data_IF_099041628583
#
_entry.id   IF_099041628583
#
_cell.length_a   1.000
_cell.length_b   1.000
_cell.length_c   1.000
_cell.angle_alpha   90.00
_cell.angle_beta   90.00
_cell.angle_gamma   90.00
#
_symmetry.space_group_name_H-M   'P 1'
#
loop_
_entity.id
_entity.type
_entity.pdbx_description
1 polymer ?
#
# COMPACT_ATOMS: atom_id res chain seq x y z
N UNK A 1 29.48 -18.79 35.11
CA UNK A 1 31.02 -18.98 34.16
C UNK A 1 31.19 -20.21 33.80
N UNK A 2 30.76 -20.66 32.75
CA UNK A 2 31.21 -21.93 31.41
C UNK A 2 31.41 -21.28 30.33
N UNK A 3 32.54 -21.93 30.32
CA UNK A 3 33.68 -21.31 29.03
C UNK A 3 32.76 -21.69 27.50
N UNK A 4 33.62 -20.97 26.76
CA UNK A 4 33.01 -21.18 24.75
C UNK A 4 34.08 -22.03 25.09
N UNK A 5 33.48 -22.83 23.71
CA UNK A 5 34.77 -23.02 22.35
C UNK A 5 34.43 -22.83 21.52
N UNK A 6 35.46 -22.40 20.42
CA UNK A 6 35.48 -21.79 19.62
C UNK A 6 36.19 -23.12 18.73
N UNK A 7 35.45 -23.58 17.23
CA UNK A 7 36.79 -23.99 16.95
C UNK A 7 37.14 -23.86 15.01
N UNK A 8 37.46 -23.54 14.94
CA UNK A 8 37.34 -22.52 13.26
C UNK A 8 39.03 -23.76 12.79
N UNK A 9 38.42 -24.45 11.41
CA UNK A 9 39.69 -24.73 10.41
C UNK A 9 39.20 -24.91 9.34
N UNK A 10 39.63 -24.28 8.15
CA UNK A 10 40.64 -23.70 7.24
C UNK A 10 40.03 -24.54 5.62
N UNK A 11 40.18 -24.24 4.82
CA UNK A 11 39.94 -24.34 3.90
C UNK A 11 41.40 -24.89 3.06
N UNK A 12 40.96 -25.99 1.91
CA UNK A 12 42.61 -26.17 0.97
C UNK A 12 42.04 -25.60 -0.51
N UNK A 13 43.00 -25.26 -1.09
CA UNK A 13 42.70 -24.72 -2.32
C UNK A 13 43.33 -26.34 -3.34
N UNK A 14 43.00 -26.09 -4.51
CA UNK A 14 43.48 -26.12 -5.91
C UNK A 14 44.25 -27.92 -6.07
N UNK A 15 43.58 -28.20 -7.41
CA UNK A 15 43.34 -29.17 -7.82
C UNK A 15 43.55 -29.24 -9.78
N UNK A 16 44.48 -28.76 -10.47
CA UNK A 16 44.75 -28.58 -11.75
C UNK A 16 44.99 -29.83 -12.77
N UNK A 17 44.20 -30.24 -13.32
CA UNK A 17 44.49 -30.93 -14.54
C UNK A 17 44.56 -31.00 -15.84
N UNK A 18 44.93 -31.29 -16.99
CA UNK A 18 45.00 -30.67 -18.19
C UNK A 18 45.39 -32.00 -18.68
N UNK A 19 44.51 -32.71 -19.80
CA UNK A 19 45.27 -33.06 -21.41
C UNK A 19 43.78 -33.24 -22.06
N UNK A 20 43.68 -32.48 -23.43
CA UNK A 20 43.92 -32.59 -24.58
C UNK A 20 43.25 -33.59 -25.56
N UNK A 21 43.39 -33.49 -27.26
CA UNK A 21 43.46 -33.85 -27.92
C UNK A 21 41.87 -33.73 -28.50
N UNK A 22 40.96 -34.01 -29.70
CA UNK A 22 41.63 -33.44 -31.00
C UNK A 22 40.75 -34.05 -31.82
N UNK A 23 39.77 -33.18 -32.72
CA UNK A 23 39.34 -33.29 -34.46
C UNK A 23 38.68 -32.75 -34.96
N UNK A 24 39.06 -31.41 -36.18
CA UNK A 24 38.68 -31.38 -37.32
C UNK A 24 37.56 -31.52 -37.67
N UNK A 25 37.20 -30.41 -38.47
CA UNK A 25 35.99 -29.54 -39.33
C UNK A 25 36.46 -28.74 -40.31
N UNK A 26 36.14 -28.79 -41.11
CA UNK A 26 36.55 -27.70 -42.65
C UNK A 26 35.93 -26.59 -42.38
N UNK A 27 36.13 -25.78 -42.60
CA UNK A 27 35.31 -24.39 -43.25
C UNK A 27 34.65 -24.27 -44.27
N UNK A 28 33.34 -24.13 -44.75
CA UNK A 28 32.69 -23.95 -45.79
C UNK A 28 32.35 -22.47 -45.55
N UNK A 29 33.03 -22.00 -47.04
CA UNK A 29 32.92 -20.98 -47.26
C UNK A 29 31.80 -20.46 -48.07
N UNK A 30 31.03 -19.47 -47.99
CA UNK A 30 29.22 -19.62 -48.75
C UNK A 30 29.43 -17.98 -49.79
N UNK A 31 29.47 -18.01 -50.64
CA UNK A 31 29.55 -16.65 -51.59
C UNK A 31 28.64 -15.53 -50.63
N UNK A 32 29.01 -14.05 -50.52
CA UNK A 32 28.41 -13.34 -50.62
C UNK A 32 27.29 -12.56 -51.45
N UNK A 33 26.05 -12.42 -51.20
CA UNK A 33 25.04 -11.60 -52.25
C UNK A 33 25.20 -10.02 -53.06
N UNK A 34 25.12 -9.84 -53.74
CA UNK A 34 25.88 -8.49 -54.24
C UNK A 34 24.57 -7.22 -53.47
N UNK A 35 26.12 -6.40 -53.18
CA UNK A 35 24.86 -5.40 -52.20
C UNK A 35 23.92 -4.30 -53.01
N UNK A 36 23.03 -3.84 -52.47
CA UNK A 36 22.00 -3.27 -53.42
C UNK A 36 22.38 -1.84 -53.91
N UNK A 37 22.36 -0.68 -54.62
CA UNK A 37 22.63 -0.16 -55.26
C UNK A 37 22.52 1.23 -54.29
N UNK A 38 22.51 1.94 -53.35
CA UNK A 38 22.73 2.61 -52.96
C UNK A 38 21.54 3.93 -53.26
N UNK A 39 20.23 3.98 -53.09
CA UNK A 39 19.72 5.59 -53.69
C UNK A 39 20.49 6.47 -52.91
N UNK A 40 20.34 7.89 -53.80
CA UNK A 40 20.81 9.29 -53.43
C UNK A 40 20.61 9.54 -52.18
N UNK A 41 21.36 10.07 -51.01
CA UNK A 41 21.26 9.97 -50.06
C UNK A 41 19.98 11.17 -49.27
N UNK A 42 20.26 12.11 -50.11
CA UNK A 42 19.20 13.46 -49.97
C UNK A 42 17.72 12.37 -49.92
N UNK A 43 17.53 11.76 -50.57
CA UNK A 43 16.10 11.16 -50.57
C UNK A 43 15.88 10.21 -49.50
N UNK A 44 16.57 9.83 -48.99
CA UNK A 44 16.67 9.01 -48.05
C UNK A 44 16.58 9.40 -46.77
N UNK A 45 17.25 10.68 -46.28
CA UNK A 45 16.86 11.68 -44.99
C UNK A 45 15.86 12.70 -45.21
N UNK A 46 14.92 12.96 -46.37
CA UNK A 46 13.96 13.47 -46.16
C UNK A 46 12.93 12.68 -46.39
N UNK A 47 12.73 11.42 -46.50
CA UNK A 47 11.90 10.47 -46.15
C UNK A 47 12.22 9.49 -44.78
N UNK A 48 13.33 9.60 -43.85
CA UNK A 48 13.47 9.52 -42.51
C UNK A 48 12.92 10.66 -41.59
N UNK A 49 13.00 11.65 -42.45
CA UNK A 49 12.67 12.85 -41.42
C UNK A 49 11.13 13.25 -41.78
N UNK A 50 10.79 12.65 -43.05
CA UNK A 50 8.95 12.53 -42.87
C UNK A 50 8.34 11.28 -41.55
N UNK A 51 9.04 10.24 -41.83
CA UNK A 51 9.00 8.98 -41.06
C UNK A 51 8.84 9.58 -39.65
N UNK A 52 9.85 10.34 -39.47
CA UNK A 52 10.16 10.63 -38.20
C UNK A 52 9.08 11.55 -37.04
N UNK A 53 8.65 12.74 -38.45
CA UNK A 53 7.50 13.70 -38.03
C UNK A 53 6.12 13.06 -37.98
N UNK A 54 5.66 12.20 -39.01
CA UNK A 54 4.78 11.45 -39.18
C UNK A 54 4.44 10.76 -37.74
N UNK A 55 5.81 9.70 -37.21
CA UNK A 55 5.82 9.38 -36.24
C UNK A 55 5.41 9.97 -34.72
N UNK A 56 6.04 11.31 -34.89
CA UNK A 56 5.55 11.89 -34.24
C UNK A 56 4.12 12.37 -33.43
N UNK A 57 3.59 13.16 -34.51
CA UNK A 57 2.36 13.45 -35.09
C UNK A 57 1.28 11.97 -34.76
N UNK A 58 1.50 11.15 -35.37
CA UNK A 58 0.44 9.99 -34.82
C UNK A 58 0.50 9.07 -33.31
N UNK A 59 1.93 9.75 -32.31
CA UNK A 59 2.13 9.10 -31.37
C UNK A 59 1.69 10.38 -30.38
N UNK A 60 1.47 11.76 -30.93
CA UNK A 60 0.68 13.03 -29.97
C UNK A 60 -0.46 12.83 -29.95
N UNK A 61 -1.27 12.15 -31.12
CA UNK A 61 -2.44 11.87 -31.59
C UNK A 61 -2.93 10.78 -30.59
N UNK A 62 -2.17 9.76 -30.51
CA UNK A 62 -2.28 8.76 -29.77
C UNK A 62 -2.43 8.94 -27.93
N UNK A 63 -1.24 9.76 -28.12
CA UNK A 63 -1.40 10.67 -26.29
C UNK A 63 -2.65 11.04 -25.77
N UNK A 64 -3.22 11.82 -26.83
CA UNK A 64 -4.29 12.95 -27.02
C UNK A 64 -5.62 11.95 -26.61
N UNK A 65 -5.54 11.07 -27.35
CA UNK A 65 -6.88 10.21 -27.18
C UNK A 65 -6.69 9.30 -26.04
N UNK A 66 -5.35 8.73 -25.86
CA UNK A 66 -5.85 8.18 -24.69
C UNK A 66 -6.01 8.93 -23.22
N UNK A 67 -5.64 10.11 -23.23
CA UNK A 67 -5.98 10.78 -22.06
C UNK A 67 -7.88 11.21 -22.09
N UNK A 68 -8.39 11.26 -22.90
CA UNK A 68 -9.40 11.01 -22.74
C UNK A 68 -9.81 9.67 -22.14
N UNK A 69 -10.64 9.99 -21.37
CA UNK A 69 -11.27 8.58 -20.52
C UNK A 69 -12.12 8.33 -21.56
N UNK A 70 -12.09 6.86 -22.14
CA UNK A 70 -13.05 6.34 -22.88
C UNK A 70 -13.94 5.26 -22.14
N UNK A 71 -14.99 6.27 -21.56
CA UNK A 71 -16.50 5.87 -20.81
C UNK A 71 -17.24 4.82 -21.53
N UNK A 72 -16.50 4.33 -22.71
CA UNK A 72 -17.47 3.45 -23.69
C UNK A 72 -19.16 3.82 -23.84
N UNK A 73 -19.37 2.63 -23.47
CA UNK A 73 -20.96 2.16 -23.20
C UNK A 73 -21.25 3.23 -22.11
N UNK A 74 -20.89 3.62 -20.98
CA UNK A 74 -21.05 4.60 -19.60
C UNK A 74 -21.20 6.08 -20.06
N UNK A 75 -20.94 6.40 -21.42
CA UNK A 75 -20.99 7.69 -21.92
C UNK A 75 -22.48 7.70 -22.48
N UNK A 76 -23.10 6.61 -23.26
CA UNK A 76 -23.96 6.55 -23.86
C UNK A 76 -25.36 6.61 -22.43
N UNK A 77 -25.08 5.32 -22.30
CA UNK A 77 -26.30 5.34 -20.37
C UNK A 77 -26.22 6.52 -19.44
N UNK A 78 -25.14 7.23 -19.34
CA UNK A 78 -25.27 8.82 -19.24
C UNK A 78 -26.21 9.88 -19.56
N UNK A 79 -25.69 9.70 -21.08
CA UNK A 79 -26.91 10.45 -22.21
C UNK A 79 -28.54 10.16 -21.41
N UNK A 80 -28.42 9.02 -21.98
CA UNK A 80 -30.01 8.50 -22.10
C UNK A 80 -30.43 8.39 -20.82
N UNK A 81 -29.58 8.68 -19.28
CA UNK A 81 -30.29 8.42 -18.43
C UNK A 81 -30.74 10.11 -18.11
N UNK A 82 -29.41 11.28 -18.33
CA UNK A 82 -30.09 12.17 -18.44
C UNK A 82 -30.78 12.95 -19.54
N UNK A 83 -31.33 12.24 -20.35
CA UNK A 83 -32.38 12.54 -21.46
C UNK A 83 -33.83 11.69 -20.82
N UNK A 84 -33.55 10.98 -19.77
CA UNK A 84 -34.99 10.27 -19.34
C UNK A 84 -35.62 10.77 -18.31
N UNK A 85 -34.32 11.60 -17.79
CA UNK A 85 -34.70 12.13 -16.09
C UNK A 85 -34.63 13.83 -16.37
N UNK A 86 -35.05 14.23 -17.88
CA UNK A 86 -34.65 16.22 -18.33
C UNK A 86 -34.07 16.57 -17.63
N UNK A 87 -32.70 16.15 -16.80
CA UNK A 87 -31.77 17.07 -16.15
C UNK A 87 -31.18 17.74 -17.06
N UNK A 88 -31.03 19.10 -16.71
CA UNK A 88 -30.01 20.18 -17.25
C UNK A 88 -28.50 19.85 -16.96
N UNK A 89 -27.57 20.53 -17.45
CA UNK A 89 -26.34 20.37 -17.07
C UNK A 89 -25.78 20.37 -15.99
N UNK A 90 -26.50 21.62 -15.16
CA UNK A 90 -26.06 22.05 -13.83
C UNK A 90 -26.96 20.60 -12.84
N UNK A 91 -27.97 20.29 -13.02
CA UNK A 91 -28.44 19.22 -12.15
C UNK A 91 -27.91 18.12 -12.33
N UNK A 92 -27.17 17.89 -13.44
CA UNK A 92 -26.86 16.19 -13.61
C UNK A 92 -25.37 16.95 -12.77
N UNK A 93 -24.58 17.90 -13.31
CA UNK A 93 -23.59 17.94 -12.07
C UNK A 93 -23.67 17.89 -10.77
N UNK A 94 -24.73 18.54 -10.33
CA UNK A 94 -25.54 18.48 -9.01
C UNK A 94 -25.75 16.99 -8.61
N UNK A 95 -26.31 16.11 -8.95
CA UNK A 95 -26.60 14.44 -9.13
C UNK A 95 -24.84 13.88 -9.40
N UNK A 96 -24.26 14.39 -9.59
CA UNK A 96 -22.52 13.74 -10.29
C UNK A 96 -21.90 14.16 -8.54
N UNK A 97 -21.88 15.95 -7.78
CA UNK A 97 -21.69 15.93 -6.95
C UNK A 97 -22.26 15.07 -5.93
N UNK A 98 -23.42 15.17 -6.12
CA UNK A 98 -23.87 14.65 -5.19
C UNK A 98 -24.37 12.86 -4.89
N UNK A 99 -23.70 12.03 -6.05
CA UNK A 99 -23.06 11.07 -6.08
C UNK A 99 -21.66 10.75 -5.67
N UNK A 100 -20.84 11.63 -5.86
CA UNK A 100 -19.49 12.18 -5.09
C UNK A 100 -19.45 11.74 -3.88
N UNK A 101 -20.65 12.99 -2.92
CA UNK A 101 -21.01 13.01 -1.50
C UNK A 101 -21.29 11.60 -1.35
N UNK A 102 -22.40 10.59 -2.03
CA UNK A 102 -22.84 9.76 -1.81
C UNK A 102 -22.27 8.28 -1.88
N UNK A 103 -21.02 8.70 -2.95
CA UNK A 103 -19.80 7.43 -3.07
C UNK A 103 -18.72 7.94 -1.78
N UNK A 104 -18.59 9.17 -1.32
CA UNK A 104 -18.07 8.74 0.14
C UNK A 104 -19.21 7.80 0.84
N UNK A 105 -18.79 6.43 1.29
CA UNK A 105 -19.98 6.11 2.17
C UNK A 105 -20.01 6.43 3.45
N UNK A 106 -21.17 6.52 3.67
CA UNK A 106 -22.30 7.53 4.93
C UNK A 106 -21.10 6.99 6.29
N UNK A 107 -20.57 6.17 6.42
CA UNK A 107 -19.42 5.77 7.42
C UNK A 107 -18.17 6.96 7.23
N UNK A 108 -17.71 7.67 6.13
CA UNK A 108 -16.98 8.89 6.85
C UNK A 108 -16.98 10.09 6.99
N UNK A 109 -18.82 9.99 6.92
CA UNK A 109 -19.71 11.59 7.59
C UNK A 109 -18.57 11.88 8.81
N UNK A 110 -17.78 12.81 9.08
CA UNK A 110 -16.73 12.82 10.30
C UNK A 110 -15.82 12.74 10.29
N UNK A 111 -15.37 12.25 9.37
CA UNK A 111 -13.96 11.47 9.61
C UNK A 111 -12.82 12.36 8.97
N UNK A 112 -11.87 12.56 9.46
CA UNK A 112 -10.66 12.92 8.71
C UNK A 112 -9.30 12.25 8.33
N UNK A 113 -8.55 12.58 7.42
CA UNK A 113 -7.52 11.25 7.33
C UNK A 113 -6.55 11.83 7.84
N UNK A 114 -6.00 10.92 8.97
CA UNK A 114 -4.63 10.78 9.89
C UNK A 114 -3.81 10.39 9.08
N UNK A 115 -2.44 11.16 9.34
CA UNK A 115 -0.77 10.17 9.00
C UNK A 115 -0.21 9.64 9.70
N UNK A 116 0.64 8.91 10.10
CA UNK A 116 1.40 8.26 11.32
C UNK A 116 2.83 7.21 10.45
N UNK A 117 3.31 6.71 11.37
CA UNK A 117 4.23 5.77 11.13
C UNK A 117 4.85 5.57 12.27
N UNK A 118 6.04 4.20 12.44
CA UNK A 118 7.10 4.37 13.64
C UNK A 118 7.89 5.05 13.43
N UNK A 119 8.76 5.46 14.71
CA UNK A 119 10.09 6.48 14.88
C UNK A 119 10.96 6.95 13.71
N UNK A 120 11.09 5.40 13.51
CA UNK A 120 12.36 5.52 12.20
C UNK A 120 12.02 6.03 11.15
N UNK A 121 10.24 6.03 10.52
CA UNK A 121 10.09 6.41 8.92
C UNK A 121 10.00 5.04 8.46
N UNK A 122 10.60 4.36 8.58
CA UNK A 122 10.06 3.08 7.67
C UNK A 122 9.22 1.85 7.41
N UNK A 123 8.21 2.54 8.82
CA UNK A 123 6.42 1.74 8.29
C UNK A 123 5.53 3.53 8.38
N UNK A 124 4.98 3.23 7.23
CA UNK A 124 4.24 4.55 7.48
C UNK A 124 2.83 4.09 7.36
N UNK A 125 1.63 4.97 7.34
CA UNK A 125 0.29 4.36 7.04
C UNK A 125 -0.88 6.02 6.95
N UNK A 126 -1.73 5.48 6.67
CA UNK A 126 -3.02 6.69 6.97
C UNK A 126 -4.05 5.38 7.41
N UNK A 127 -5.25 6.46 7.90
CA UNK A 127 -5.99 6.12 8.87
C UNK A 127 -7.11 6.90 8.81
N UNK A 128 -8.41 7.09 8.38
CA UNK A 128 -9.51 7.30 8.61
C UNK A 128 -10.39 7.59 9.96
N UNK A 129 -10.42 8.51 10.80
CA UNK A 129 -10.89 8.78 12.40
C UNK A 129 -11.23 9.51 12.60
N UNK A 130 -12.01 9.98 13.46
CA UNK A 130 -12.20 11.39 13.97
C UNK A 130 -11.41 12.02 14.35
N UNK A 131 -11.08 13.50 14.20
CA UNK A 131 -10.56 14.40 14.97
C UNK A 131 -10.51 14.63 16.23
N UNK A 132 -11.76 14.06 17.46
CA UNK A 132 -11.92 13.89 18.63
C UNK A 132 -11.48 12.14 18.36
N UNK A 133 -10.51 12.07 19.38
CA UNK A 133 -9.86 10.52 19.77
C UNK A 133 -10.62 9.86 20.60
N UNK A 134 -11.38 9.42 20.78
CA UNK A 134 -11.36 8.19 21.80
C UNK A 134 -10.65 7.16 22.14
N UNK A 135 -9.87 6.82 23.14
CA UNK A 135 -8.43 6.08 23.11
C UNK A 135 -8.77 5.45 24.62
N UNK A 136 -8.85 3.71 23.90
CA UNK A 136 -8.63 3.23 25.18
C UNK A 136 -7.14 3.06 25.73
N UNK A 137 -7.33 2.58 27.54
CA UNK A 137 -5.97 2.56 27.96
C UNK A 137 -5.82 1.33 28.91
N UNK A 138 -5.17 0.00 28.69
CA UNK A 138 -6.09 -1.46 28.96
C UNK A 138 -4.53 -1.52 30.43
N UNK A 139 -4.97 -1.94 31.47
CA UNK A 139 -4.10 -2.41 32.47
C UNK A 139 -3.57 -3.51 32.06
N UNK A 140 -3.83 -4.43 31.13
CA UNK A 140 -3.06 -6.19 31.27
C UNK A 140 -1.43 -5.99 31.08
N UNK A 141 -1.04 -7.04 31.42
CA UNK A 141 0.16 -6.88 31.55
C UNK A 141 1.06 -6.57 29.79
N UNK A 142 0.90 -7.01 28.81
CA UNK A 142 1.41 -6.18 27.68
C UNK A 142 1.09 -5.19 27.85
N UNK A 143 -0.10 -4.49 27.86
CA UNK A 143 -0.60 -3.17 27.51
C UNK A 143 0.09 -1.92 28.51
N UNK A 144 -0.16 -2.23 29.68
CA UNK A 144 0.88 -1.85 30.61
C UNK A 144 2.56 -1.76 30.46
N UNK A 145 2.90 -2.97 29.98
CA UNK A 145 4.44 -2.90 29.71
C UNK A 145 5.04 -1.89 28.53
N UNK A 146 3.93 -1.95 27.55
CA UNK A 146 4.36 -1.01 26.27
C UNK A 146 3.49 0.55 26.11
N UNK A 147 3.26 0.53 27.37
CA UNK A 147 1.69 1.79 27.60
C UNK A 147 0.99 2.07 26.27
N UNK A 148 0.28 0.95 25.80
CA UNK A 148 -0.15 0.88 25.08
C UNK A 148 -1.64 1.04 24.84
N UNK A 149 -1.82 2.51 24.68
CA UNK A 149 -2.93 3.57 24.25
C UNK A 149 -3.63 3.49 22.95
N UNK A 150 -4.52 3.13 22.84
CA UNK A 150 -5.05 3.17 21.30
C UNK A 150 -6.49 3.40 21.31
N UNK A 151 -6.72 3.91 20.08
CA UNK A 151 -8.39 3.69 19.23
C UNK A 151 -8.11 2.85 17.88
N UNK A 152 -9.47 2.54 18.13
CA UNK A 152 -9.88 1.39 16.76
C UNK A 152 -10.74 1.89 16.01
N UNK A 153 -9.85 1.03 14.73
CA UNK A 153 -10.50 1.55 13.17
C UNK A 153 -11.16 0.36 12.48
N UNK A 154 -11.87 0.18 11.70
CA UNK A 154 -12.26 -0.57 10.52
C UNK A 154 -11.37 -1.30 9.85
N UNK A 155 -10.71 -2.33 9.32
CA UNK A 155 -9.62 -2.64 8.07
C UNK A 155 -10.00 -1.69 7.24
N UNK A 156 -11.12 -1.38 6.69
CA UNK A 156 -11.52 -0.61 5.63
C UNK A 156 -11.34 0.94 5.30
N UNK A 157 -10.43 1.34 7.23
CA UNK A 157 -10.29 2.94 7.27
C UNK A 157 -9.11 2.68 7.23
N UNK A 158 -8.06 1.79 7.00
CA UNK A 158 -6.64 1.43 7.64
C UNK A 158 -6.28 1.57 6.22
N UNK A 159 -4.97 2.30 5.58
CA UNK A 159 -4.19 1.87 4.61
C UNK A 159 -2.77 1.96 4.96
N UNK A 160 -1.91 0.71 5.11
CA UNK A 160 -0.61 0.69 4.96
C UNK A 160 0.16 1.38 3.69
N UNK A 161 1.22 2.43 4.10
CA UNK A 161 1.96 2.95 2.83
C UNK A 161 2.73 2.66 2.51
N UNK A 162 3.86 2.14 3.69
CA UNK A 162 5.35 1.68 3.53
C UNK A 162 5.64 0.43 4.61
N UNK A 163 6.11 -0.37 4.63
CA UNK A 163 7.09 -1.02 5.41
C UNK A 163 6.20 -2.32 6.05
N UNK A 164 6.07 -2.79 4.71
CA UNK A 164 4.73 -4.06 5.38
C UNK A 164 6.04 -5.35 5.72
N UNK A 165 7.46 -5.51 4.94
CA UNK A 165 8.85 -5.86 5.00
C UNK A 165 9.79 -5.34 6.35
N UNK A 166 9.40 -4.20 6.73
CA UNK A 166 9.81 -3.96 7.90
C UNK A 166 8.49 -4.17 9.38
N UNK A 167 7.65 -5.07 9.44
CA UNK A 167 6.71 -5.63 10.37
C UNK A 167 7.41 -6.63 10.63
N UNK A 168 6.78 -6.82 12.47
CA UNK A 168 6.87 -8.08 12.84
C UNK A 168 5.66 -8.44 13.76
N UNK A 169 5.59 -9.69 13.90
CA UNK A 169 4.02 -10.01 15.08
C UNK A 169 4.37 -10.43 16.19
N UNK A 170 4.08 -10.39 17.40
CA UNK A 170 4.13 -10.97 18.37
C UNK A 170 2.61 -11.49 18.86
N UNK A 171 2.81 -12.71 18.85
CA UNK A 171 1.24 -13.18 19.18
C UNK A 171 1.57 -14.16 21.03
N UNK A 172 0.71 -13.74 21.38
CA UNK A 172 0.32 -14.76 22.81
C UNK A 172 -0.70 -15.09 23.36
N UNK A 173 -0.82 -16.09 24.75
CA UNK A 173 -2.34 -16.41 24.95
C UNK A 173 -3.32 -16.79 23.91
N UNK A 174 -4.33 -16.19 23.99
CA UNK A 174 -5.23 -17.10 22.92
C UNK A 174 -4.95 -16.62 21.22
N UNK A 175 -3.66 -16.31 21.27
CA UNK A 175 -3.00 -15.62 19.93
C UNK A 175 -4.40 -15.14 18.65
N UNK A 176 -5.44 -14.16 19.35
CA UNK A 176 -5.92 -13.16 18.92
C UNK A 176 -5.56 -11.94 18.27
N UNK A 177 -4.96 -11.36 19.28
CA UNK A 177 -4.60 -10.06 19.43
C UNK A 177 -2.63 -10.70 18.14
N UNK A 178 -3.16 -9.62 17.63
CA UNK A 178 -1.28 -9.38 16.59
C UNK A 178 -0.38 -8.46 17.05
N UNK A 179 -0.13 -8.08 18.03
CA UNK A 179 0.96 -7.34 18.46
C UNK A 179 2.23 -6.98 17.00
N UNK A 180 1.80 -6.10 16.25
CA UNK A 180 2.69 -5.66 15.30
C UNK A 180 3.60 -4.00 15.84
N UNK A 181 5.07 -4.72 15.45
CA UNK A 181 5.08 -3.75 15.42
C UNK A 181 6.41 -3.86 14.60
N UNK A 182 7.54 -1.97 14.25
CA UNK A 182 8.43 -1.91 13.20
C UNK A 182 9.88 -2.93 13.72
N UNK A 183 10.52 -3.88 13.29
CA UNK A 183 11.90 -4.21 13.43
C UNK A 183 13.40 -3.95 13.37
N UNK A 184 12.51 -2.73 12.68
CA UNK A 184 14.17 -1.78 12.96
C UNK A 184 13.99 -0.45 14.48
N UNK A 185 12.69 -0.06 14.54
CA UNK A 185 12.61 0.69 15.68
C UNK A 185 12.04 0.20 17.35
N UNK A 186 11.33 -0.88 16.79
CA UNK A 186 10.50 -1.66 18.05
C UNK A 186 8.95 -0.77 18.40
N UNK A 187 8.88 0.35 17.21
CA UNK A 187 7.39 1.27 17.67
C UNK A 187 6.49 0.70 17.21
N UNK A 188 5.05 0.24 17.98
CA UNK A 188 4.50 -0.05 17.57
C UNK A 188 3.51 0.75 17.52
N UNK A 189 3.17 1.27 15.92
CA UNK A 189 2.28 2.34 15.76
C UNK A 189 0.92 1.63 15.43
N UNK A 190 0.60 0.48 14.82
CA UNK A 190 -0.71 -0.35 15.04
C UNK A 190 -0.61 -1.10 15.15
N UNK A 191 -1.67 -2.07 15.45
CA UNK A 191 -2.07 -3.40 15.79
C UNK A 191 -3.34 -3.78 15.38
N UNK A 192 -3.47 -5.25 15.40
CA UNK A 192 -4.93 -6.03 15.16
C UNK A 192 -5.34 -6.88 16.54
N UNK A 193 -5.88 -6.07 17.52
CA UNK A 193 -6.71 -5.68 19.21
C UNK A 193 -7.31 -7.46 18.65
N UNK A 194 -7.32 -8.42 20.19
CA UNK A 194 -8.19 -9.69 20.48
C UNK A 194 -9.72 -8.49 20.37
N UNK A 195 -10.33 -7.74 20.66
CA UNK A 195 -11.49 -7.13 20.53
C UNK A 195 -12.36 -7.33 19.19
N UNK A 196 -11.29 -6.52 18.58
CA UNK A 196 -11.80 -6.32 17.06
C UNK A 196 -10.51 -7.05 15.87
N UNK A 197 -10.38 -8.13 15.84
CA UNK A 197 -9.91 -9.39 14.92
C UNK A 197 -9.71 -8.96 13.23
N UNK A 198 -10.96 -7.84 12.96
CA UNK A 198 -11.17 -6.92 11.52
C UNK A 198 -11.07 -6.01 11.44
N UNK A 199 -10.08 -5.32 12.48
CA UNK A 199 -9.85 -3.71 12.82
C UNK A 199 -8.34 -3.94 13.37
N UNK A 200 -7.82 -2.28 13.13
CA UNK A 200 -6.76 -1.79 13.86
C UNK A 200 -6.81 -1.22 14.55
N UNK A 201 -6.04 -1.68 15.96
CA UNK A 201 -5.73 -0.55 16.97
C UNK A 201 -4.36 0.83 16.97
N UNK A 202 -4.64 1.73 16.82
CA UNK A 202 -3.88 2.95 16.55
C UNK A 202 -3.23 3.57 17.81
N UNK A 203 -2.08 3.45 17.65
CA UNK A 203 -1.29 4.35 18.81
C UNK A 203 -1.44 5.88 18.32
N UNK A 204 -1.85 6.84 19.63
CA UNK A 204 -2.26 7.99 18.55
C UNK A 204 -1.12 8.87 19.15
N UNK A 205 0.20 8.53 19.68
CA UNK A 205 1.35 9.10 19.90
C UNK A 205 2.11 8.89 18.75
N UNK A 206 1.74 8.04 17.36
CA UNK A 206 2.33 7.50 16.62
C UNK A 206 1.30 8.59 14.82
N UNK A 207 0.61 8.71 15.50
CA UNK A 207 0.02 10.09 14.44
C UNK A 207 0.82 10.97 14.60
N UNK A 208 0.58 12.41 13.00
CA UNK A 208 1.83 13.35 12.47
C UNK A 208 1.31 14.08 13.17
N UNK A 209 1.40 14.98 13.63
CA UNK A 209 0.65 16.60 13.78
C UNK A 209 -0.30 17.10 13.00
N UNK A 210 -1.36 17.63 13.35
CA UNK A 210 -2.19 18.74 12.68
C UNK A 210 -3.23 18.14 12.43
N UNK A 211 -3.65 16.93 12.82
CA UNK A 211 -5.73 16.42 12.78
C UNK A 211 -5.91 16.07 13.67
N UNK A 212 -5.73 15.81 15.11
CA UNK A 212 -6.38 15.77 16.10
C UNK A 212 -6.35 16.88 17.07
N UNK A 213 -7.93 16.74 17.15
CA UNK A 213 -8.07 17.87 17.77
C UNK A 213 -8.64 17.84 19.67
N UNK A 214 -9.02 16.61 19.76
CA UNK A 214 -9.58 16.53 21.24
C UNK A 214 -9.24 14.72 21.16
N UNK A 215 -8.68 14.83 22.74
CA UNK A 215 -8.78 13.25 22.94
C UNK A 215 -9.04 12.77 23.57
N UNK A 216 -9.72 11.67 23.97
CA UNK A 216 -10.76 11.77 25.39
C UNK A 216 -10.37 9.92 25.71
N UNK A 217 -9.76 9.85 27.11
CA UNK A 217 -8.81 8.67 27.24
C UNK A 217 -10.22 8.16 28.24
N UNK A 218 -10.43 6.45 27.87
CA UNK A 218 -11.14 5.51 28.60
C UNK A 218 -10.56 4.50 29.03
N UNK A 219 -10.58 3.99 30.53
CA UNK A 219 -9.53 2.87 31.52
C UNK A 219 -10.10 1.50 30.89
N UNK A 220 -9.59 0.75 30.74
CA UNK A 220 -10.00 -0.46 30.66
C UNK A 220 -9.33 -1.99 31.03
N UNK A 221 -10.10 -2.40 31.98
CA UNK A 221 -9.34 -3.45 33.24
C UNK A 221 -9.52 -4.90 32.18
N UNK A 222 -8.48 -4.44 31.24
CA UNK A 222 -7.52 -5.82 30.44
C UNK A 222 -7.06 -7.25 31.42
N UNK A 223 -6.96 -7.13 33.08
CA UNK A 223 -6.15 -8.21 33.94
C UNK A 223 -7.92 -8.96 33.80
N UNK A 224 -9.09 -8.47 33.75
CA UNK A 224 -10.38 -8.89 33.93
C UNK A 224 -11.21 -9.45 32.95
N UNK A 225 -10.57 -9.33 31.66
CA UNK A 225 -10.80 -9.38 30.47
C UNK A 225 -12.22 -9.88 30.01
N UNK A 226 -12.87 -11.32 30.56
CA UNK A 226 -13.77 -12.00 30.24
C UNK A 226 -15.33 -11.40 30.89
N UNK A 227 -15.20 -10.92 32.48
CA UNK A 227 -15.90 -9.79 32.32
C UNK A 227 -16.27 -8.24 32.48
N UNK A 228 -14.63 -7.83 31.88
CA UNK A 228 -15.27 -6.39 30.94
C UNK A 228 -15.78 -6.37 29.49
N UNK A 229 -15.52 -8.11 29.13
CA UNK A 229 -16.06 -7.53 27.53
C UNK A 229 -17.28 -7.90 27.49
N UNK A 230 -18.06 -7.97 28.76
CA UNK A 230 -19.46 -8.47 29.16
C UNK A 230 -20.21 -7.00 29.29
N UNK A 231 -19.57 -6.67 30.00
CA UNK A 231 -20.02 -4.85 30.70
C UNK A 231 -20.14 -3.50 29.54
N UNK A 232 -19.04 -3.73 28.94
CA UNK A 232 -18.45 -3.25 27.98
C UNK A 232 -18.68 -3.39 26.60
N UNK A 233 -19.71 -2.84 26.10
CA UNK A 233 -20.13 -3.60 24.75
C UNK A 233 -19.94 -2.77 23.41
N UNK A 234 -19.36 -1.30 24.10
CA UNK A 234 -18.79 -0.87 22.75
C UNK A 234 -17.57 -0.49 22.02
N UNK A 235 -16.76 -1.43 22.44
CA UNK A 235 -15.57 -1.69 22.28
C UNK A 235 -15.47 -2.83 21.11
N UNK A 236 -16.46 -3.51 21.22
CA UNK A 236 -16.84 -4.35 19.86
C UNK A 236 -17.16 -3.47 18.33
N UNK A 237 -18.11 -2.49 18.65
CA UNK A 237 -19.08 -2.00 17.63
C UNK A 237 -17.58 -1.09 16.89
N UNK A 238 -16.56 -0.79 17.41
CA UNK A 238 -15.85 0.20 16.58
C UNK A 238 -15.01 -0.21 15.52
N UNK A 239 -15.34 -1.66 15.33
CA UNK A 239 -14.87 -2.27 14.06
C UNK A 239 -15.82 -2.26 12.86
N UNK A 240 -17.01 -2.46 13.14
CA UNK A 240 -18.19 -3.00 12.66
C UNK A 240 -19.21 -2.24 11.97
N UNK A 241 -18.03 -0.71 11.58
CA UNK A 241 -18.73 0.18 10.98
C UNK A 241 -18.72 0.95 9.49
#
# INVERSE_FOLDING_TARGET
>A
MVKAKKAAVKGIAAERSRRTSTASGVPKVTPQPPSPKKAPAKKVAAIRKQVEEKGKEEQEQRHEEALLLDLGGQRQRWVNFVKEQSLSTEEAAKLLLDSLIVCVPSEYKGLVKHSGGCHCGSVRFEVWASSDLHIFDCNCSICVKKQNRHFIVPASRFKLLKGADNLTTYKFNTKKAQHTFCKTCGVQSFYTPRSNPDGYGISPHCLDEGTVRSVHVEQINGKEWEKMMKEHKTIRSMSQS
#
